data_IF_535735106162
#
_entry.id   IF_535735106162
#
_cell.length_a   1.000
_cell.length_b   1.000
_cell.length_c   1.000
_cell.angle_alpha   90.00
_cell.angle_beta   90.00
_cell.angle_gamma   90.00
#
_symmetry.space_group_name_H-M   'P 1'
#
loop_
_entity.id
_entity.type
_entity.pdbx_description
1 polymer ?
#
# COMPACT_ATOMS: atom_id res chain seq x y z
N UNK A 1 27.42 10.56 24.89
CA UNK A 1 27.17 10.35 23.22
C UNK A 1 26.14 9.39 23.04
N UNK A 2 25.33 10.10 22.50
CA UNK A 2 23.78 9.89 22.14
C UNK A 2 23.62 8.88 20.77
N UNK A 3 23.52 7.81 20.61
CA UNK A 3 23.47 7.07 19.23
C UNK A 3 21.78 7.12 18.55
N UNK A 4 21.74 8.67 18.24
CA UNK A 4 20.38 8.84 17.30
C UNK A 4 20.27 7.64 16.16
N UNK A 5 19.84 6.41 16.58
CA UNK A 5 19.64 4.69 15.95
C UNK A 5 17.90 5.41 15.49
N UNK A 6 17.68 6.49 14.35
CA UNK A 6 16.95 7.00 13.52
C UNK A 6 17.12 6.29 12.12
N UNK A 7 17.34 5.07 12.14
CA UNK A 7 16.83 4.01 10.59
C UNK A 7 15.22 3.68 10.60
N UNK A 8 14.55 4.65 10.66
CA UNK A 8 13.24 4.58 10.76
C UNK A 8 12.88 4.17 9.45
N UNK A 9 12.42 3.29 8.08
CA UNK A 9 12.25 3.68 6.69
C UNK A 9 11.79 4.64 6.71
N UNK A 10 12.23 5.45 5.85
CA UNK A 10 11.47 6.77 5.05
C UNK A 10 9.98 6.61 4.39
N UNK A 11 8.92 6.42 5.36
CA UNK A 11 7.95 6.38 5.44
C UNK A 11 7.24 7.57 4.42
N UNK A 12 7.01 7.71 2.91
CA UNK A 12 6.42 8.69 2.19
C UNK A 12 5.05 8.56 2.37
N UNK A 13 4.23 9.72 2.80
CA UNK A 13 2.92 10.01 2.48
C UNK A 13 2.70 9.69 1.02
N UNK A 14 1.26 9.70 0.20
CA UNK A 14 0.94 9.87 -0.59
C UNK A 14 -0.52 10.47 -0.36
N UNK A 15 -1.05 11.51 -0.82
CA UNK A 15 -2.34 12.25 -0.74
C UNK A 15 -3.01 11.84 -2.32
N UNK A 16 -3.90 11.12 -1.77
CA UNK A 16 -4.78 10.09 -3.12
C UNK A 16 -5.90 10.36 -3.05
N UNK A 17 -6.49 10.85 -4.17
CA UNK A 17 -8.10 11.51 -4.36
C UNK A 17 -8.66 10.10 -4.73
N UNK A 18 -9.16 9.39 -3.76
CA UNK A 18 -10.00 8.80 -4.47
C UNK A 18 -11.81 8.80 -4.24
N UNK A 19 -12.45 8.33 -5.90
CA UNK A 19 -13.98 8.54 -5.86
C UNK A 19 -14.59 7.97 -4.53
N UNK A 20 -15.72 8.54 -4.05
CA UNK A 20 -16.29 8.08 -3.03
C UNK A 20 -16.76 6.17 -2.44
N UNK A 21 -16.90 5.72 -3.81
CA UNK A 21 -17.72 4.50 -4.18
C UNK A 21 -16.19 3.70 -3.68
N UNK A 22 -14.81 4.19 -3.93
CA UNK A 22 -13.69 3.44 -3.66
C UNK A 22 -13.54 3.46 -2.18
N UNK A 23 -13.47 4.47 -1.58
CA UNK A 23 -13.15 4.78 -0.60
C UNK A 23 -13.98 3.92 0.54
N UNK A 24 -15.35 3.95 0.49
CA UNK A 24 -16.54 3.31 0.78
C UNK A 24 -16.21 1.31 0.80
N UNK A 25 -16.08 1.20 -0.55
CA UNK A 25 -15.10 -0.18 -0.41
C UNK A 25 -14.03 -0.44 0.26
N UNK A 26 -13.31 0.80 0.38
CA UNK A 26 -11.85 0.79 0.66
C UNK A 26 -12.27 0.50 3.14
N UNK A 27 -13.03 0.97 3.29
CA UNK A 27 -13.45 0.95 4.44
C UNK A 27 -13.92 -0.63 4.90
N UNK A 28 -14.84 -1.26 4.17
CA UNK A 28 -15.48 -2.10 4.41
C UNK A 28 -14.19 -3.63 4.47
N UNK A 29 -13.60 -3.30 3.43
CA UNK A 29 -12.04 -3.79 3.53
C UNK A 29 -11.73 -4.44 4.28
N UNK A 30 -10.74 -3.01 4.70
CA UNK A 30 -9.96 -2.60 6.13
C UNK A 30 -10.45 -3.26 7.38
N UNK A 31 -11.68 -2.90 7.53
CA UNK A 31 -12.81 -3.50 8.56
C UNK A 31 -12.88 -5.40 8.75
N UNK A 32 -12.72 -6.06 7.67
CA UNK A 32 -13.10 -6.88 7.45
C UNK A 32 -11.61 -7.81 8.01
N UNK A 33 -10.18 -6.86 7.60
CA UNK A 33 -9.29 -7.46 7.71
C UNK A 33 -8.70 -6.98 9.27
N UNK A 34 -9.12 -6.88 10.12
CA UNK A 34 -8.95 -6.18 11.01
C UNK A 34 -7.62 -5.41 11.14
N UNK A 35 -7.40 -4.18 10.02
CA UNK A 35 -6.42 -3.32 9.81
C UNK A 35 -6.63 -1.86 9.33
N UNK A 36 -5.95 -1.19 9.32
CA UNK A 36 -6.09 0.71 9.20
C UNK A 36 -6.35 0.52 7.78
N UNK A 37 -7.08 1.47 7.06
CA UNK A 37 -7.38 2.05 5.89
C UNK A 37 -5.56 2.61 5.09
N UNK A 38 -5.09 3.00 5.84
CA UNK A 38 -3.57 3.23 5.49
C UNK A 38 -2.73 2.22 5.16
N UNK A 39 -2.80 0.99 5.93
CA UNK A 39 -2.20 -0.37 5.83
C UNK A 39 -2.71 -1.41 4.86
N UNK A 40 -4.27 -1.16 4.52
CA UNK A 40 -4.65 -1.82 3.45
C UNK A 40 -4.25 -1.46 2.56
N UNK A 41 -4.33 -0.18 1.87
CA UNK A 41 -3.98 0.44 0.90
C UNK A 41 -2.69 0.00 0.28
N UNK A 42 -1.58 0.11 1.13
CA UNK A 42 -0.44 -0.04 0.98
C UNK A 42 -0.41 -1.53 1.02
N UNK A 43 -0.87 -2.81 1.31
CA UNK A 43 -0.71 -3.68 0.79
C UNK A 43 -1.77 -4.11 -0.43
N UNK A 44 -2.77 -3.26 -0.72
CA UNK A 44 -3.19 -3.36 -2.06
C UNK A 44 -2.26 -3.19 -2.99
N UNK A 45 -1.62 -1.26 -3.02
CA UNK A 45 -0.41 -1.15 -3.79
C UNK A 45 0.62 -2.23 -4.27
N UNK A 46 0.88 -2.84 -2.73
CA UNK A 46 1.76 -4.33 -3.09
C UNK A 46 1.98 -5.06 -3.58
N UNK A 47 0.67 -5.73 -3.48
CA UNK A 47 0.15 -6.40 -4.30
C UNK A 47 -0.34 -6.22 -6.02
N UNK A 48 -0.50 -5.27 -6.05
CA UNK A 48 -0.66 -5.03 -7.55
C UNK A 48 0.34 -4.47 -8.44
N UNK A 49 1.58 -3.54 -8.10
CA UNK A 49 2.81 -3.54 -8.33
C UNK A 49 3.02 -5.22 -8.43
N UNK A 50 3.30 -6.12 -7.34
CA UNK A 50 4.14 -7.35 -7.51
C UNK A 50 3.30 -8.22 -8.57
N UNK A 51 2.13 -8.17 -8.97
CA UNK A 51 1.56 -8.85 -10.25
C UNK A 51 1.94 -7.92 -10.99
N UNK A 52 2.25 -7.06 -11.32
CA UNK A 52 2.53 -6.34 -12.62
C UNK A 52 3.78 -6.59 -13.02
N UNK A 53 5.16 -6.38 -12.13
CA UNK A 53 6.12 -6.89 -12.24
C UNK A 53 6.00 -8.63 -12.79
N UNK A 54 5.45 -9.31 -12.21
CA UNK A 54 5.22 -10.92 -12.97
C UNK A 54 4.97 -10.82 -14.22
N UNK A 55 3.95 -9.98 -14.34
CA UNK A 55 3.32 -9.97 -16.21
C UNK A 55 4.87 -9.53 -17.21
N UNK A 56 4.97 -8.61 -16.32
CA UNK A 56 6.30 -8.18 -17.75
C UNK A 56 7.31 -8.85 -17.82
N UNK A 57 7.84 -10.13 -16.96
CA UNK A 57 8.22 -11.21 -16.83
C UNK A 57 7.57 -12.20 -18.23
N UNK A 58 6.78 -11.98 -18.34
CA UNK A 58 5.90 -13.16 -19.56
C UNK A 58 6.21 -12.93 -20.69
N UNK A 59 6.23 -10.92 -20.95
CA UNK A 59 6.24 -10.31 -22.61
C UNK A 59 7.72 -10.23 -22.82
N UNK A 60 8.81 -10.58 -22.65
CA UNK A 60 10.33 -10.60 -22.41
C UNK A 60 10.98 -12.18 -22.44
N UNK A 61 10.39 -13.09 -23.04
CA UNK A 61 10.73 -14.42 -23.73
C UNK A 61 9.95 -14.77 -24.88
#
# INVERSE_FOLDING_TARGET
>A
MRINNTNRPKERMVHVRLPEEIHKRLRIRAAENDTTLQDWVATAIKNGLDRQEHEKDKDAV
#
